data_IF_823599320838
#
_entry.id   IF_823599320838
#
_cell.length_a   1.000
_cell.length_b   1.000
_cell.length_c   1.000
_cell.angle_alpha   90.00
_cell.angle_beta   90.00
_cell.angle_gamma   90.00
#
_symmetry.space_group_name_H-M   'P 1'
#
loop_
_entity.id
_entity.type
_entity.pdbx_description
1 polymer ?
#
# COMPACT_ATOMS: atom_id res chain seq x y z
N UNK A 1 36.43 -9.93 4.01
CA UNK A 1 35.29 -9.41 3.57
C UNK A 1 34.20 -10.25 3.88
N UNK A 2 34.12 -11.76 3.78
CA UNK A 2 33.42 -12.63 3.27
C UNK A 2 32.72 -13.15 4.55
N UNK A 3 32.89 -12.63 6.06
CA UNK A 3 32.30 -13.62 7.38
C UNK A 3 31.57 -12.59 7.76
N UNK A 4 31.15 -11.56 7.25
CA UNK A 4 29.81 -10.71 7.87
C UNK A 4 28.41 -11.30 6.98
N UNK A 5 28.19 -11.47 5.64
CA UNK A 5 27.62 -12.00 5.09
C UNK A 5 26.73 -12.87 5.69
N UNK A 6 27.40 -14.11 5.85
CA UNK A 6 27.61 -15.77 6.57
C UNK A 6 26.24 -15.75 8.15
N UNK A 7 26.43 -14.31 8.69
CA UNK A 7 25.58 -14.14 9.85
C UNK A 7 24.48 -13.59 9.53
N UNK A 8 24.09 -12.78 8.14
CA UNK A 8 22.67 -12.82 7.92
C UNK A 8 21.88 -13.73 7.35
N UNK A 9 22.24 -14.98 6.74
CA UNK A 9 21.88 -16.26 6.33
C UNK A 9 21.76 -17.06 7.82
N UNK A 10 22.47 -17.07 8.56
CA UNK A 10 22.72 -17.88 9.59
C UNK A 10 21.14 -17.20 10.65
N UNK A 11 21.27 -15.60 10.85
CA UNK A 11 20.24 -14.96 11.16
C UNK A 11 18.84 -15.06 10.60
N UNK A 12 18.44 -15.37 9.68
CA UNK A 12 17.29 -15.52 9.01
C UNK A 12 16.84 -17.06 8.91
N UNK A 13 17.56 -18.32 9.56
CA UNK A 13 17.30 -19.56 9.10
C UNK A 13 17.18 -20.52 10.71
N UNK A 14 17.88 -19.91 11.66
CA UNK A 14 17.73 -20.30 13.25
C UNK A 14 16.82 -20.38 13.54
N UNK A 15 15.93 -19.25 13.81
CA UNK A 15 14.63 -18.99 14.61
C UNK A 15 12.89 -18.33 14.03
N UNK A 16 12.97 -18.99 13.13
CA UNK A 16 11.66 -18.50 12.69
C UNK A 16 11.04 -19.56 13.19
N UNK A 17 10.56 -19.09 14.40
CA UNK A 17 9.22 -19.73 15.15
C UNK A 17 7.94 -20.10 14.19
N UNK A 18 7.72 -21.11 13.95
CA UNK A 18 6.33 -21.52 12.96
C UNK A 18 5.38 -20.87 13.82
N UNK A 19 4.65 -19.57 13.61
CA UNK A 19 3.72 -19.13 14.52
C UNK A 19 2.38 -20.14 14.37
N UNK A 20 2.35 -20.56 15.63
CA UNK A 20 0.77 -21.21 15.92
C UNK A 20 -0.69 -20.39 15.22
N UNK A 21 -1.38 -21.60 14.37
CA UNK A 21 -2.29 -21.20 13.80
C UNK A 21 -3.60 -20.46 15.06
N UNK A 22 -3.48 -20.88 15.71
CA UNK A 22 -4.03 -20.48 16.92
C UNK A 22 -3.89 -18.73 17.05
N UNK A 23 -3.07 -18.45 17.27
CA UNK A 23 -2.10 -16.89 17.48
C UNK A 23 -2.52 -16.27 16.97
N UNK A 24 -2.01 -16.22 15.27
CA UNK A 24 -2.31 -16.10 14.15
C UNK A 24 -4.31 -15.74 13.92
N UNK A 25 -4.94 -17.03 13.86
CA UNK A 25 -6.50 -16.25 13.94
C UNK A 25 -6.92 -15.21 15.20
N UNK A 26 -6.20 -15.55 16.31
CA UNK A 26 -6.53 -14.60 17.34
C UNK A 26 -6.41 -13.08 17.37
N UNK A 27 -4.85 -12.73 16.85
CA UNK A 27 -4.67 -11.35 16.52
C UNK A 27 -5.12 -10.79 14.68
N UNK A 28 -5.70 -11.90 14.06
CA UNK A 28 -6.52 -11.11 12.65
C UNK A 28 -7.71 -11.27 13.16
N UNK A 29 -8.30 -11.77 14.14
CA UNK A 29 -10.18 -11.66 14.47
C UNK A 29 -9.78 -10.61 15.75
N UNK A 30 -8.99 -9.81 15.87
CA UNK A 30 -8.77 -8.64 17.11
C UNK A 30 -8.44 -7.62 15.82
N UNK A 31 -7.88 -7.44 14.92
CA UNK A 31 -7.74 -6.83 14.11
C UNK A 31 -8.87 -6.31 12.72
N UNK A 32 -9.32 -7.34 12.70
CA UNK A 32 -10.61 -7.50 11.87
C UNK A 32 -12.11 -6.86 12.28
N UNK A 33 -12.12 -7.09 13.69
CA UNK A 33 -13.11 -6.53 14.90
C UNK A 33 -12.90 -4.94 14.98
N UNK A 34 -11.56 -4.53 15.14
CA UNK A 34 -10.64 -3.11 15.62
C UNK A 34 -11.23 -2.59 14.07
N UNK A 35 -10.84 -2.57 13.10
CA UNK A 35 -11.26 -2.20 11.81
C UNK A 35 -12.82 -2.20 11.65
N UNK A 36 -13.88 -3.00 11.64
CA UNK A 36 -15.66 -2.88 11.98
C UNK A 36 -15.49 -1.37 12.87
N UNK A 37 -15.07 -1.52 13.90
CA UNK A 37 -15.33 -1.27 14.97
C UNK A 37 -14.90 0.58 14.39
N UNK A 38 -14.15 0.86 13.84
CA UNK A 38 -13.40 1.75 13.35
C UNK A 38 -14.15 2.58 12.25
N UNK A 39 -14.76 1.36 11.10
CA UNK A 39 -15.43 1.66 10.44
C UNK A 39 -16.93 2.29 10.88
N UNK A 40 -17.67 1.82 11.51
CA UNK A 40 -18.66 1.93 12.20
C UNK A 40 -19.33 3.10 13.24
N UNK A 41 -17.90 3.20 14.11
CA UNK A 41 -18.00 4.48 14.69
C UNK A 41 -17.24 5.69 14.66
N UNK A 42 -16.40 5.31 13.15
CA UNK A 42 -15.50 6.35 12.79
C UNK A 42 -15.67 7.06 11.60
N UNK A 43 -15.52 6.01 10.72
CA UNK A 43 -15.72 6.20 9.24
C UNK A 43 -17.11 6.83 8.91
N UNK A 44 -17.92 5.95 9.05
CA UNK A 44 -19.31 6.43 8.68
C UNK A 44 -20.25 7.55 10.07
N UNK A 45 -19.54 8.48 10.42
CA UNK A 45 -19.74 9.14 11.24
C UNK A 45 -19.13 10.61 10.91
N UNK A 46 -17.49 10.54 10.73
CA UNK A 46 -16.53 11.37 10.44
C UNK A 46 -16.86 11.63 8.92
N UNK A 47 -16.67 10.81 8.46
CA UNK A 47 -16.64 10.39 6.82
C UNK A 47 -17.81 10.71 5.81
N UNK A 48 -19.01 10.21 6.79
CA UNK A 48 -19.97 10.11 5.51
C UNK A 48 -20.02 10.92 4.50
N UNK A 49 -19.46 11.96 4.23
CA UNK A 49 -19.90 12.85 3.11
C UNK A 49 -19.23 11.83 2.28
N UNK A 50 -17.99 11.24 2.30
CA UNK A 50 -17.30 10.57 1.45
C UNK A 50 -18.05 8.83 1.04
N UNK A 51 -19.39 8.79 1.44
CA UNK A 51 -19.90 7.58 1.15
C UNK A 51 -19.66 6.25 1.83
N UNK A 52 -19.05 6.65 3.23
CA UNK A 52 -19.12 5.52 4.32
C UNK A 52 -20.53 5.20 4.58
N UNK A 53 -20.79 3.75 4.99
CA UNK A 53 -22.32 3.74 4.80
C UNK A 53 -22.05 2.76 6.05
N UNK A 54 -22.74 2.44 6.99
CA UNK A 54 -23.30 1.72 8.27
C UNK A 54 -24.69 0.75 7.56
N UNK A 55 -24.58 -0.09 6.61
CA UNK A 55 -26.15 -0.96 6.19
C UNK A 55 -26.09 -1.88 7.53
N UNK A 56 -27.36 -2.24 8.02
CA UNK A 56 -27.73 -3.30 9.24
C UNK A 56 -27.43 -4.58 8.75
N UNK A 57 -26.34 -5.49 8.93
CA UNK A 57 -25.97 -6.58 8.78
C UNK A 57 -26.54 -7.53 10.15
N UNK A 58 -27.64 -8.50 9.43
CA UNK A 58 -27.68 -9.79 10.18
C UNK A 58 -26.44 -10.53 10.89
N UNK A 59 -26.50 -11.09 11.76
CA UNK A 59 -25.31 -11.95 12.50
C UNK A 59 -24.77 -12.60 11.79
N UNK A 60 -25.41 -13.27 10.72
CA UNK A 60 -24.71 -14.58 10.13
C UNK A 60 -24.06 -13.67 9.03
N UNK A 61 -24.31 -12.52 8.40
CA UNK A 61 -23.75 -11.65 7.56
C UNK A 61 -22.20 -11.68 8.26
N UNK A 62 -22.57 -11.23 9.12
CA UNK A 62 -21.10 -10.33 10.09
C UNK A 62 -20.43 -11.89 10.44
N UNK A 63 -20.84 -12.83 10.25
CA UNK A 63 -19.79 -13.99 10.92
C UNK A 63 -19.40 -14.37 9.41
N UNK A 64 -20.57 -14.38 8.27
CA UNK A 64 -19.66 -14.69 7.01
C UNK A 64 -18.43 -13.55 6.87
N UNK A 65 -18.39 -12.68 7.06
CA UNK A 65 -17.36 -11.47 6.85
C UNK A 65 -16.55 -11.70 7.24
N UNK A 66 -16.70 -12.61 9.05
CA UNK A 66 -15.17 -12.83 9.33
C UNK A 66 -14.32 -14.33 8.89
N UNK A 67 -15.73 -14.76 8.44
CA UNK A 67 -14.61 -16.43 7.91
C UNK A 67 -14.00 -15.84 7.17
N UNK A 68 -14.69 -15.25 5.76
CA UNK A 68 -13.86 -14.62 4.35
C UNK A 68 -12.85 -14.56 4.86
N UNK A 69 -12.84 -12.85 5.61
CA UNK A 69 -11.33 -12.52 5.94
C UNK A 69 -10.33 -13.37 6.86
N UNK A 70 -10.41 -14.32 7.95
CA UNK A 70 -9.70 -15.01 8.03
C UNK A 70 -9.32 -16.42 7.10
N UNK A 71 -10.07 -16.47 6.03
CA UNK A 71 -10.19 -17.48 4.99
C UNK A 71 -7.95 -17.68 4.70
N UNK A 72 -7.84 -16.77 4.30
CA UNK A 72 -6.63 -16.27 3.91
C UNK A 72 -5.28 -16.61 4.90
N UNK A 73 -5.25 -16.49 6.00
CA UNK A 73 -4.63 -16.85 7.46
C UNK A 73 -4.10 -18.70 7.18
N UNK A 74 -5.01 -18.91 6.76
CA UNK A 74 -4.63 -20.16 7.15
C UNK A 74 -3.73 -20.83 5.91
N UNK A 75 -3.29 -19.96 4.82
CA UNK A 75 -2.29 -20.59 4.10
C UNK A 75 -0.71 -19.52 4.33
N UNK A 76 -1.37 -18.44 5.17
CA UNK A 76 0.30 -18.29 6.26
C UNK A 76 0.97 -18.50 6.36
N UNK A 77 2.42 -18.63 6.38
CA UNK A 77 3.17 -19.53 6.57
C UNK A 77 4.33 -19.08 7.63
N UNK A 78 4.40 -17.59 8.01
CA UNK A 78 4.91 -17.00 9.10
C UNK A 78 6.16 -16.41 8.19
N UNK A 79 6.56 -15.46 8.66
CA UNK A 79 7.98 -14.37 7.97
C UNK A 79 9.58 -15.31 7.49
N UNK A 80 9.00 -16.05 6.17
CA UNK A 80 10.31 -16.68 6.07
C UNK A 80 11.29 -15.84 4.83
N UNK A 81 10.26 -15.18 4.08
CA UNK A 81 10.83 -14.55 2.93
C UNK A 81 10.28 -13.05 2.74
N UNK A 82 10.59 -12.53 2.06
CA UNK A 82 10.38 -10.98 1.72
C UNK A 82 9.12 -10.94 1.03
N UNK A 83 8.54 -11.83 0.07
CA UNK A 83 7.20 -11.88 -0.28
C UNK A 83 6.10 -12.19 0.89
N UNK A 84 6.82 -12.78 2.00
CA UNK A 84 5.78 -12.97 3.19
C UNK A 84 5.25 -11.34 3.76
N UNK A 85 6.28 -10.39 3.95
CA UNK A 85 6.92 -9.19 4.69
C UNK A 85 5.43 -8.41 3.03
N UNK A 86 5.39 -8.79 2.53
CA UNK A 86 4.70 -7.79 1.45
C UNK A 86 3.27 -8.41 1.55
N UNK A 87 3.33 -9.89 1.60
CA UNK A 87 1.63 -10.51 1.91
C UNK A 87 0.93 -10.10 2.88
N UNK A 88 1.54 -10.06 3.97
CA UNK A 88 1.09 -9.45 5.35
C UNK A 88 0.80 -7.90 5.55
N UNK A 89 1.58 -7.26 4.77
CA UNK A 89 1.49 -5.65 4.74
C UNK A 89 -0.30 -5.55 3.86
N UNK A 90 -0.62 -6.26 3.01
CA UNK A 90 -1.58 -6.34 1.58
C UNK A 90 -2.41 -6.93 2.16
N UNK A 91 -2.44 -8.16 3.30
CA UNK A 91 -3.60 -8.93 3.71
C UNK A 91 -4.22 -7.44 5.38
N UNK A 92 -3.15 -6.43 5.77
CA UNK A 92 -3.53 -6.03 6.69
C UNK A 92 -3.93 -4.55 6.25
N UNK A 93 -3.42 -4.04 5.12
CA UNK A 93 -3.81 -2.60 4.55
C UNK A 93 -4.82 -2.65 3.52
N UNK A 94 -4.37 -3.50 2.84
CA UNK A 94 -5.39 -3.70 1.78
C UNK A 94 -6.72 -4.65 1.95
N UNK A 95 -6.62 -6.07 2.04
CA UNK A 95 -7.68 -7.01 2.21
C UNK A 95 -9.02 -6.63 3.38
N UNK A 96 -8.21 -7.02 4.61
CA UNK A 96 -8.73 -6.80 5.45
C UNK A 96 -10.03 -5.40 5.40
N UNK A 97 -9.26 -4.27 5.29
CA UNK A 97 -10.17 -3.15 4.85
C UNK A 97 -11.37 -3.64 3.52
N UNK A 98 -11.19 -3.87 2.44
CA UNK A 98 -11.52 -4.01 1.42
C UNK A 98 -13.10 -5.37 1.68
N UNK A 99 -12.81 -6.32 2.55
CA UNK A 99 -13.59 -7.10 2.89
C UNK A 99 -14.88 -6.80 3.60
N UNK A 100 -14.24 -6.06 4.56
CA UNK A 100 -15.17 -5.53 5.93
C UNK A 100 -15.90 -3.98 5.15
N UNK A 101 -15.54 -3.43 4.42
CA UNK A 101 -16.01 -1.98 3.78
C UNK A 101 -16.94 -2.65 2.82
N UNK A 102 -16.60 -3.43 1.90
CA UNK A 102 -18.17 -4.17 1.24
C UNK A 102 -18.95 -4.75 2.06
N UNK A 103 -19.03 -5.56 2.88
CA UNK A 103 -20.13 -5.76 3.74
C UNK A 103 -21.08 -4.23 4.35
N UNK A 104 -20.20 -3.44 4.90
CA UNK A 104 -21.17 -2.44 5.16
C UNK A 104 -21.64 -1.10 3.85
N UNK A 105 -20.66 -1.07 3.25
CA UNK A 105 -21.47 -0.06 2.21
C UNK A 105 -22.14 -0.68 1.02
N UNK A 106 -21.80 -1.79 0.17
CA UNK A 106 -22.53 -2.36 -0.75
C UNK A 106 -23.38 -3.00 -1.00
N UNK A 107 -24.03 -3.82 0.49
CA UNK A 107 -24.53 -4.62 0.40
C UNK A 107 -26.39 -4.42 0.10
N UNK A 108 -26.43 -3.11 0.50
CA UNK A 108 -28.02 -2.93 0.29
C UNK A 108 -28.45 -2.22 -1.67
N UNK A 109 -27.16 -1.62 -2.04
CA UNK A 109 -27.22 -1.55 -3.62
C UNK A 109 -26.78 -2.89 -4.47
N UNK A 110 -25.82 -3.27 -4.02
CA UNK A 110 -25.73 -4.78 -5.01
C UNK A 110 -26.25 -6.14 -4.37
N UNK A 111 -27.15 -6.13 -3.48
CA UNK A 111 -27.43 -7.28 -2.69
C UNK A 111 -26.26 -8.31 -1.86
N UNK A 112 -26.46 -9.14 -1.19
CA UNK A 112 -25.24 -8.89 0.41
C UNK A 112 -24.79 -10.65 -0.74
N UNK A 113 -25.61 -11.45 -1.83
CA UNK A 113 -25.29 -12.61 -2.32
C UNK A 113 -23.95 -12.13 -3.39
N UNK A 114 -24.28 -11.01 -3.77
CA UNK A 114 -23.10 -10.26 -5.06
C UNK A 114 -22.14 -9.81 -4.69
N UNK A 115 -21.94 -8.99 -3.05
CA UNK A 115 -20.75 -8.92 -2.36
C UNK A 115 -20.37 -10.24 -1.77
N UNK A 116 -20.73 -11.18 -1.42
CA UNK A 116 -20.15 -12.10 -0.66
C UNK A 116 -19.39 -12.97 -1.68
N UNK A 117 -19.90 -12.68 -3.34
CA UNK A 117 -19.16 -13.59 -4.26
C UNK A 117 -17.83 -12.97 -4.51
N UNK A 118 -18.06 -11.76 -4.48
CA UNK A 118 -16.47 -10.88 -4.77
C UNK A 118 -15.71 -11.10 -3.43
N UNK A 119 -16.01 -11.07 -2.70
CA UNK A 119 -15.14 -11.20 -1.05
C UNK A 119 -14.67 -12.36 -1.51
N UNK A 120 -15.24 -13.37 -1.21
CA UNK A 120 -14.70 -15.31 -1.95
C UNK A 120 -14.20 -14.95 -2.89
N UNK A 121 -13.64 -14.24 -3.94
CA UNK A 121 -13.02 -14.08 -5.13
C UNK A 121 -11.68 -13.29 -4.31
N UNK A 122 -12.02 -12.39 -3.66
CA UNK A 122 -10.66 -11.50 -3.18
C UNK A 122 -10.19 -12.57 -2.06
N UNK A 123 -10.99 -13.26 -0.95
CA UNK A 123 -10.28 -14.60 -0.35
C UNK A 123 -9.28 -15.72 -0.99
N UNK A 124 -10.03 -16.17 -2.12
CA UNK A 124 -8.64 -17.10 -3.27
C UNK A 124 -7.39 -16.25 -3.33
N UNK A 125 -7.99 -14.71 -4.18
CA UNK A 125 -6.55 -13.94 -4.51
C UNK A 125 -5.77 -13.70 -3.50
N UNK A 126 -6.00 -13.33 -2.37
CA UNK A 126 -5.32 -13.18 -1.32
C UNK A 126 -4.54 -14.51 -0.86
N UNK A 127 -5.37 -15.47 -0.73
CA UNK A 127 -4.74 -16.75 -0.71
C UNK A 127 -3.76 -16.96 -1.65
N UNK A 128 -3.72 -17.04 -2.64
CA UNK A 128 -2.68 -17.24 -3.68
C UNK A 128 -1.26 -16.41 -3.22
N UNK A 129 -1.53 -14.97 -2.78
CA UNK A 129 -0.22 -14.20 -2.07
C UNK A 129 0.74 -15.30 -1.25
N UNK A 130 0.04 -16.00 0.20
CA UNK A 130 0.50 -16.80 1.10
C UNK A 130 0.90 -17.48 0.46
N UNK A 131 0.42 -18.57 -0.26
CA UNK A 131 0.82 -19.67 -1.22
C UNK A 131 2.21 -19.27 -1.68
N UNK A 132 2.40 -18.23 -2.38
CA UNK A 132 3.60 -18.21 -3.00
C UNK A 132 4.93 -18.28 -2.26
N UNK A 133 4.57 -18.07 -1.30
CA UNK A 133 5.89 -18.52 0.12
C UNK A 133 6.16 -20.12 -0.30
N UNK A 134 5.11 -20.40 -0.49
CA UNK A 134 5.55 -22.35 -0.20
C UNK A 134 6.06 -22.65 -2.01
N UNK A 135 5.72 -22.51 -2.65
CA UNK A 135 6.38 -22.51 -3.73
C UNK A 135 7.52 -22.77 -3.41
N UNK A 136 8.17 -23.70 -3.78
CA UNK A 136 10.09 -24.50 -3.66
C UNK A 136 11.01 -23.26 -4.92
N UNK A 137 11.76 -22.72 -4.14
CA UNK A 137 12.78 -21.99 -5.55
C UNK A 137 12.89 -22.59 -6.44
N UNK A 138 13.03 -22.06 -7.69
CA UNK A 138 13.47 -23.31 -8.58
C UNK A 138 14.88 -22.61 -8.56
N UNK A 139 15.55 -23.74 -8.32
CA UNK A 139 17.38 -23.24 -8.24
C UNK A 139 17.89 -23.37 -9.67
N UNK A 140 17.35 -21.70 -10.11
CA UNK A 140 17.78 -21.51 -11.49
C UNK A 140 19.74 -21.24 -11.33
N UNK A 141 20.65 -21.27 -12.31
CA UNK A 141 21.53 -21.04 -12.23
C UNK A 141 21.39 -19.54 -11.75
N UNK A 142 21.85 -18.84 -11.46
CA UNK A 142 22.12 -17.88 -10.96
C UNK A 142 22.61 -17.19 -12.30
N UNK A 143 22.29 -16.70 -13.01
CA UNK A 143 22.32 -15.53 -13.86
C UNK A 143 22.71 -14.00 -13.06
N UNK A 144 24.04 -14.58 -12.41
CA UNK A 144 24.67 -13.43 -11.69
C UNK A 144 25.24 -12.18 -12.75
N UNK A 145 24.25 -11.25 -13.12
CA UNK A 145 24.40 -10.15 -14.05
C UNK A 145 25.40 -9.60 -13.15
N UNK A 146 26.58 -9.46 -13.08
CA UNK A 146 27.69 -8.83 -12.24
C UNK A 146 27.72 -6.99 -12.56
N UNK A 147 26.58 -6.56 -12.46
CA UNK A 147 26.48 -5.13 -13.15
C UNK A 147 27.11 -4.31 -11.82
N UNK A 148 28.28 -3.76 -11.80
CA UNK A 148 28.93 -3.11 -10.96
C UNK A 148 27.99 -2.06 -10.82
N UNK A 149 27.91 -1.84 -8.84
CA UNK A 149 27.52 -0.87 -8.31
C UNK A 149 27.58 0.31 -9.08
N UNK A 150 29.00 0.95 -9.69
CA UNK A 150 28.99 1.85 -10.28
C UNK A 150 28.13 2.45 -11.44
N UNK A 151 27.83 1.45 -11.83
CA UNK A 151 26.89 2.04 -13.22
C UNK A 151 24.63 1.94 -12.53
N UNK A 152 24.69 1.65 -10.85
CA UNK A 152 23.91 2.13 -10.50
C UNK A 152 24.10 3.57 -9.89
N UNK A 153 25.03 3.98 -9.70
CA UNK A 153 26.02 5.11 -9.15
C UNK A 153 25.46 6.25 -10.17
N UNK A 154 26.67 5.70 -11.33
CA UNK A 154 25.94 6.60 -12.76
C UNK A 154 24.38 7.00 -13.06
N UNK A 155 23.84 5.98 -13.15
CA UNK A 155 22.38 6.12 -13.50
C UNK A 155 21.88 7.15 -12.47
N UNK A 156 21.61 7.16 -11.18
CA UNK A 156 21.70 7.66 -10.06
C UNK A 156 22.02 9.26 -10.22
N UNK A 157 23.08 9.46 -10.71
CA UNK A 157 23.50 10.71 -10.85
C UNK A 157 22.93 11.56 -12.16
N UNK A 158 22.59 10.40 -13.60
CA UNK A 158 22.21 11.37 -14.46
C UNK A 158 21.05 11.57 -14.10
N UNK A 159 19.95 10.40 -13.65
CA UNK A 159 18.35 10.76 -12.68
C UNK A 159 18.34 12.23 -11.75
N UNK A 160 19.22 12.36 -11.41
CA UNK A 160 18.94 14.00 -10.35
C UNK A 160 19.12 14.76 -11.42
N UNK A 161 20.70 14.53 -11.67
CA UNK A 161 20.53 15.86 -12.82
C UNK A 161 19.80 16.43 -13.82
N UNK A 162 19.15 15.31 -14.48
CA UNK A 162 18.01 15.31 -15.19
C UNK A 162 16.91 15.71 -14.56
N UNK A 163 16.59 15.54 -13.34
CA UNK A 163 15.68 16.37 -13.05
C UNK A 163 15.95 17.37 -12.25
N UNK A 164 16.90 17.70 -11.65
CA UNK A 164 17.21 19.05 -11.18
C UNK A 164 16.89 20.15 -12.26
N UNK A 165 17.91 19.84 -13.57
CA UNK A 165 18.07 20.48 -14.36
C UNK A 165 16.14 21.29 -14.86
N UNK A 166 15.64 20.06 -15.16
CA UNK A 166 14.24 19.72 -15.89
C UNK A 166 13.44 20.91 -14.88
N UNK A 167 13.43 20.71 -13.73
CA UNK A 167 12.68 21.32 -12.94
C UNK A 167 13.13 22.44 -11.90
N UNK A 168 14.40 22.94 -12.21
CA UNK A 168 15.24 24.12 -11.85
C UNK A 168 14.65 25.27 -11.20
N UNK A 169 13.83 25.55 -12.32
CA UNK A 169 13.08 27.29 -11.72
C UNK A 169 11.90 26.83 -11.21
N UNK A 170 11.03 25.50 -10.53
CA UNK A 170 10.01 25.69 -9.52
C UNK A 170 10.61 24.61 -8.06
N UNK A 171 11.81 24.30 -8.44
CA UNK A 171 11.83 23.31 -7.44
C UNK A 171 12.01 24.42 -5.37
N UNK A 172 10.39 24.03 -5.11
CA UNK A 172 10.99 24.55 -3.93
C UNK A 172 10.48 23.74 -2.52
N UNK A 173 10.94 24.03 -1.21
CA UNK A 173 9.91 23.30 -0.06
C UNK A 173 8.54 24.10 -0.04
N UNK A 174 7.45 22.94 -0.11
CA UNK A 174 6.47 23.80 0.43
C UNK A 174 5.90 23.20 1.41
N UNK A 175 5.10 24.06 2.38
CA UNK A 175 4.08 23.63 3.27
C UNK A 175 2.70 22.53 2.74
N UNK A 176 2.81 21.79 3.57
CA UNK A 176 1.53 20.71 3.18
C UNK A 176 0.10 21.48 3.15
N UNK A 177 0.20 22.90 2.87
CA UNK A 177 -1.17 23.35 2.43
C UNK A 177 -1.03 24.16 0.94
N UNK A 178 0.21 24.30 0.54
CA UNK A 178 1.03 24.72 -1.01
C UNK A 178 1.50 23.56 -1.72
N UNK A 179 1.25 22.20 -1.08
CA UNK A 179 1.41 21.30 -2.27
C UNK A 179 0.77 21.32 -3.43
N UNK A 180 -0.52 21.42 -3.48
CA UNK A 180 -1.18 21.06 -4.72
C UNK A 180 -1.20 22.33 -6.12
N UNK A 181 -0.80 23.32 -5.23
CA UNK A 181 -0.20 24.45 -6.17
C UNK A 181 1.20 24.04 -6.92
N UNK A 182 1.97 23.87 -6.08
CA UNK A 182 3.45 22.82 -6.35
C UNK A 182 3.51 21.77 -7.53
N UNK A 183 2.15 20.87 -7.43
CA UNK A 183 2.18 20.08 -8.07
C UNK A 183 1.26 20.43 -9.65
N UNK A 184 0.78 21.46 -9.50
CA UNK A 184 0.30 21.63 -10.70
C UNK A 184 1.25 22.71 -11.78
N UNK A 185 1.79 23.46 -10.70
CA UNK A 185 2.68 24.47 -11.60
C UNK A 185 3.74 23.52 -12.55
N UNK A 186 4.18 22.36 -11.66
CA UNK A 186 5.30 21.27 -12.14
C UNK A 186 4.82 20.22 -13.28
N UNK A 187 3.07 19.87 -13.08
CA UNK A 187 2.49 19.35 -14.11
C UNK A 187 3.03 19.90 -15.54
N UNK A 188 2.87 21.35 -15.60
CA UNK A 188 3.32 21.58 -16.93
C UNK A 188 4.53 21.42 -17.36
N UNK A 189 5.52 21.15 -16.82
CA UNK A 189 6.84 20.83 -17.07
C UNK A 189 7.10 19.90 -16.84
N UNK A 190 5.91 18.72 -16.65
CA UNK A 190 6.14 17.13 -16.49
C UNK A 190 6.03 16.21 -18.38
N UNK A 191 6.90 15.55 -18.42
CA UNK A 191 6.83 14.29 -19.60
C UNK A 191 6.89 13.09 -18.85
N UNK A 192 6.38 12.39 -19.69
CA UNK A 192 6.76 10.82 -19.28
C UNK A 192 7.79 10.36 -19.01
N UNK A 193 8.96 10.90 -19.01
CA UNK A 193 10.10 10.52 -19.23
C UNK A 193 10.84 10.84 -17.56
N UNK A 194 10.23 12.13 -17.18
CA UNK A 194 10.20 13.06 -16.09
C UNK A 194 9.67 12.12 -14.92
N UNK A 195 8.06 11.96 -15.14
CA UNK A 195 7.53 11.43 -14.30
C UNK A 195 8.13 9.73 -14.11
N UNK A 196 8.38 9.20 -14.84
CA UNK A 196 8.78 7.78 -15.03
C UNK A 196 10.20 8.05 -13.92
N UNK A 197 10.91 8.94 -14.20
CA UNK A 197 12.29 9.19 -13.64
C UNK A 197 12.01 9.48 -12.08
N UNK A 198 11.27 10.25 -11.80
CA UNK A 198 10.28 10.27 -10.07
C UNK A 198 9.81 9.84 -9.68
N UNK A 199 9.04 8.43 -10.17
CA UNK A 199 8.78 7.50 -9.67
C UNK A 199 9.75 6.59 -9.03
N UNK A 200 10.73 6.27 -9.85
CA UNK A 200 11.55 5.36 -10.05
C UNK A 200 12.99 5.84 -9.10
N UNK A 201 13.03 7.64 -8.50
CA UNK A 201 13.71 7.68 -7.94
C UNK A 201 13.08 7.98 -6.53
N UNK A 202 11.65 8.22 -6.38
CA UNK A 202 11.23 7.94 -5.62
C UNK A 202 11.35 6.31 -4.74
N UNK A 203 10.79 5.68 -5.29
CA UNK A 203 10.20 4.38 -4.73
C UNK A 203 11.34 3.10 -4.81
N UNK A 204 12.25 3.72 -5.86
CA UNK A 204 13.49 2.67 -5.81
C UNK A 204 15.00 3.19 -5.57
N UNK A 205 15.20 4.21 -6.22
CA UNK A 205 16.74 4.38 -6.18
C UNK A 205 17.12 5.27 -4.97
N UNK A 206 16.32 5.95 -4.19
CA UNK A 206 16.90 6.69 -2.95
C UNK A 206 16.30 5.68 -1.65
N UNK A 207 15.23 5.05 -1.56
CA UNK A 207 14.94 3.93 -0.92
C UNK A 207 16.29 3.32 -0.80
N UNK A 208 16.94 2.68 -1.75
CA UNK A 208 18.25 1.62 -2.10
C UNK A 208 19.36 2.33 -1.55
N UNK A 209 19.75 3.38 -1.65
CA UNK A 209 20.71 4.36 -1.02
C UNK A 209 20.43 4.48 0.53
N UNK A 210 19.09 4.46 1.21
CA UNK A 210 18.91 4.64 2.45
C UNK A 210 19.25 3.20 2.97
N UNK A 211 18.30 2.49 2.93
CA UNK A 211 18.54 1.07 3.16
C UNK A 211 19.84 0.24 3.05
N UNK A 212 20.75 0.69 1.77
CA UNK A 212 22.24 0.48 2.10
C UNK A 212 22.93 1.28 3.59
N UNK A 213 22.54 2.42 3.41
CA UNK A 213 23.60 3.15 4.47
C UNK A 213 22.91 2.69 5.82
N UNK A 214 21.76 2.09 6.33
CA UNK A 214 21.71 1.26 7.30
C UNK A 214 22.46 0.01 7.60
N UNK A 215 22.02 -0.30 6.24
CA UNK A 215 22.77 -2.27 6.87
C UNK A 215 23.90 -2.14 6.59
N UNK A 216 24.73 -1.48 5.74
CA UNK A 216 26.57 -1.37 6.07
C UNK A 216 26.91 -0.15 6.83
N UNK A 217 26.09 0.21 7.54
CA UNK A 217 26.55 1.48 8.49
C UNK A 217 27.22 3.19 8.02
N UNK A 218 27.16 3.43 6.32
CA UNK A 218 27.90 4.07 5.58
C UNK A 218 26.65 5.47 5.97
N UNK A 219 27.88 6.44 6.15
CA UNK A 219 26.77 7.92 6.63
C UNK A 219 26.76 8.56 4.84
N UNK A 220 27.31 8.35 4.21
CA UNK A 220 27.36 8.83 2.75
C UNK A 220 25.76 7.74 1.86
N UNK A 221 25.74 6.95 2.18
CA UNK A 221 24.46 6.63 1.70
C UNK A 221 23.09 6.94 2.02
N UNK A 222 23.33 6.89 3.53
CA UNK A 222 22.16 7.49 4.29
C UNK A 222 22.53 9.21 4.01
N UNK A 223 22.87 9.84 3.81
CA UNK A 223 22.86 11.20 3.01
C UNK A 223 22.01 11.20 1.69
N UNK A 224 22.43 10.41 0.80
CA UNK A 224 22.49 10.49 -0.43
C UNK A 224 20.94 10.28 -0.42
N UNK A 225 20.26 9.08 -0.05
CA UNK A 225 19.12 8.55 0.38
C UNK A 225 18.14 9.86 1.09
N UNK A 226 18.74 10.19 2.14
CA UNK A 226 17.98 11.41 2.82
C UNK A 226 18.06 12.74 2.14
N UNK A 227 18.74 13.09 1.05
CA UNK A 227 19.11 14.35 0.25
C UNK A 227 17.81 14.32 -0.82
N UNK A 228 18.08 12.72 -1.24
CA UNK A 228 17.39 12.56 -2.23
C UNK A 228 15.87 12.63 -2.62
N UNK A 229 15.32 12.17 -1.29
CA UNK A 229 14.11 12.47 -1.12
C UNK A 229 13.19 13.58 -0.97
N UNK A 230 14.39 14.40 -0.21
CA UNK A 230 13.97 15.95 -0.05
C UNK A 230 13.45 16.83 -1.22
N UNK A 231 14.85 16.26 -2.26
CA UNK A 231 14.94 16.82 -3.81
C UNK A 231 13.47 16.10 -4.48
N UNK A 232 13.10 15.34 -4.31
CA UNK A 232 11.48 14.40 -5.08
C UNK A 232 10.60 15.24 -4.31
N UNK A 233 10.72 15.49 -3.31
CA UNK A 233 9.41 16.28 -2.53
C UNK A 233 9.70 17.61 -2.72
N UNK A 234 10.70 18.89 -3.42
CA UNK A 234 10.62 19.73 -3.66
C UNK A 234 10.08 19.79 -5.22
N UNK A 235 10.27 18.55 -5.92
CA UNK A 235 9.81 18.50 -7.42
C UNK A 235 8.22 18.08 -7.65
N UNK A 236 7.72 17.27 -6.58
CA UNK A 236 6.18 16.20 -6.76
C UNK A 236 5.68 16.93 -5.53
N UNK A 237 6.08 17.42 -4.68
CA UNK A 237 5.02 17.77 -3.53
C UNK A 237 4.46 16.41 -2.80
N UNK A 238 5.41 14.92 -3.42
CA UNK A 238 4.76 13.77 -2.45
C UNK A 238 5.22 13.42 -1.34
N UNK A 239 4.05 13.72 -0.33
CA UNK A 239 4.41 13.57 1.21
C UNK A 239 5.18 12.38 1.40
N UNK A 240 5.06 10.89 0.81
CA UNK A 240 5.27 10.26 0.55
C UNK A 240 6.69 9.67 0.58
N UNK A 241 7.46 10.90 -0.49
CA UNK A 241 8.91 10.90 -0.28
C UNK A 241 9.67 11.62 0.94
N UNK A 242 8.75 12.10 1.63
CA UNK A 242 9.25 12.47 2.97
C UNK A 242 9.35 11.47 4.09
N UNK A 243 8.38 10.67 3.66
CA UNK A 243 7.93 9.56 4.84
C UNK A 243 9.00 8.22 4.60
N UNK A 244 9.13 7.97 3.42
CA UNK A 244 9.81 6.78 3.04
C UNK A 244 11.01 6.78 4.00
N UNK A 245 11.89 7.81 4.04
CA UNK A 245 13.15 7.32 5.18
C UNK A 245 12.50 6.68 6.12
N UNK A 246 11.56 7.20 7.04
CA UNK A 246 10.92 6.98 8.13
C UNK A 246 10.68 5.61 8.08
N UNK A 247 9.76 5.26 6.99
CA UNK A 247 8.90 3.93 7.32
C UNK A 247 10.45 2.94 7.43
N UNK A 248 11.25 3.47 6.14
CA UNK A 248 12.67 2.17 5.92
C UNK A 248 13.26 1.97 7.28
N UNK A 249 13.16 3.61 8.00
CA UNK A 249 13.86 2.97 9.10
C UNK A 249 13.59 2.09 10.01
N UNK A 250 11.93 2.74 10.20
CA UNK A 250 11.03 1.85 11.04
C UNK A 250 11.12 -0.07 10.85
N UNK A 251 10.83 -0.36 9.68
CA UNK A 251 10.89 -1.74 9.14
C UNK A 251 12.37 -2.11 9.77
N UNK A 252 13.19 -1.32 9.46
CA UNK A 252 15.16 -1.85 9.39
C UNK A 252 15.13 -1.72 10.96
N UNK A 253 14.39 -1.20 11.85
CA UNK A 253 14.34 -1.23 13.49
C UNK A 253 13.24 -2.54 14.13
N UNK A 254 12.24 -3.04 13.47
CA UNK A 254 11.60 -4.40 13.61
C UNK A 254 11.94 -5.57 13.32
N UNK A 255 12.73 -5.50 11.61
CA UNK A 255 13.74 -6.73 11.38
C UNK A 255 14.49 -6.73 12.35
N UNK A 256 15.23 -6.02 12.30
CA UNK A 256 16.94 -6.10 13.36
C UNK A 256 16.53 -6.08 14.86
N UNK A 257 15.49 -5.54 15.56
CA UNK A 257 15.70 -5.94 17.06
C UNK A 257 14.58 -6.23 17.89
N UNK A 258 13.50 -6.52 16.80
CA UNK A 258 12.16 -7.11 17.51
C UNK A 258 12.63 -8.78 17.12
N UNK A 259 13.11 -9.98 17.77
CA UNK A 259 13.36 -11.02 17.81
C UNK A 259 12.48 -12.04 18.26
N UNK A 260 11.85 -11.75 19.32
CA UNK A 260 10.62 -12.22 20.33
C UNK A 260 9.04 -12.23 19.36
N UNK A 261 8.95 -11.35 19.02
CA UNK A 261 7.68 -11.42 18.64
C UNK A 261 7.33 -11.08 17.14
N UNK A 262 6.94 -12.75 16.32
CA UNK A 262 6.64 -12.71 15.09
C UNK A 262 6.31 -11.26 14.47
N UNK A 263 6.86 -10.95 13.39
CA UNK A 263 6.33 -9.91 12.83
C UNK A 263 5.08 -8.96 12.38
N UNK A 264 4.34 -10.86 12.34
CA UNK A 264 2.70 -10.65 11.67
C UNK A 264 1.53 -10.38 12.83
N UNK A 265 1.85 -10.78 14.03
CA UNK A 265 1.35 -10.52 15.28
C UNK A 265 1.47 -9.32 15.48
N UNK A 266 2.89 -8.99 16.19
CA UNK A 266 3.43 -7.45 16.26
C UNK A 266 2.95 -6.37 15.16
N UNK A 267 2.64 -6.53 13.78
CA UNK A 267 1.85 -6.08 13.03
C UNK A 267 0.49 -5.81 12.87
N UNK A 268 -0.03 -6.58 13.29
CA UNK A 268 -1.70 -6.82 13.47
C UNK A 268 -2.21 -6.12 14.97
N UNK A 269 -1.38 -7.01 16.14
CA UNK A 269 -1.66 -6.00 17.14
C UNK A 269 -1.15 -4.06 17.48
N UNK A 270 -0.05 -4.33 16.50
CA UNK A 270 0.49 -2.23 16.91
C UNK A 270 -0.40 -1.96 16.09
N UNK A 271 -0.78 -2.62 14.86
CA UNK A 271 -1.86 -1.54 13.71
C UNK A 271 -3.27 -1.35 14.66
N UNK A 272 -3.81 -2.60 15.58
CA UNK A 272 -5.24 -2.67 16.00
C UNK A 272 -4.65 -1.57 17.42
N UNK A 273 -4.37 -1.27 17.87
CA UNK A 273 -3.90 -0.99 19.37
C UNK A 273 -3.69 0.44 18.92
N UNK A 274 -2.73 1.27 18.03
CA UNK A 274 -2.78 2.53 17.34
C UNK A 274 -4.11 2.86 17.08
N UNK A 275 -4.59 2.11 16.33
CA UNK A 275 -6.06 2.64 15.65
C UNK A 275 -7.46 2.74 16.92
N UNK A 276 -7.03 1.89 17.73
CA UNK A 276 -8.04 2.09 18.72
C UNK A 276 -7.29 3.38 19.88
N UNK A 277 -6.36 3.61 19.93
CA UNK A 277 -5.46 4.65 20.71
C UNK A 277 -6.06 5.92 20.02
N UNK A 278 -6.12 5.85 18.57
CA UNK A 278 -6.07 7.26 17.61
C UNK A 278 -7.76 7.54 17.78
N UNK A 279 -7.99 6.59 17.88
CA UNK A 279 -10.33 6.73 17.75
C UNK A 279 -10.38 7.09 19.29
N UNK A 280 -9.82 6.84 20.38
CA UNK A 280 -10.22 7.21 22.04
C UNK A 280 -9.60 8.30 22.15
N UNK A 281 -8.75 8.88 21.73
CA UNK A 281 -8.06 10.33 21.89
C UNK A 281 -8.46 11.48 21.03
N UNK A 282 -9.70 12.01 21.67
CA UNK A 282 -10.33 13.20 20.81
C UNK A 282 -9.61 14.47 21.01
N UNK A 283 -8.71 14.49 20.75
CA UNK A 283 -8.09 15.80 20.84
C UNK A 283 -8.08 16.61 18.70
N UNK A 284 -7.95 17.88 18.95
CA UNK A 284 -7.85 18.33 17.83
C UNK A 284 -7.05 18.17 16.92
N UNK A 285 -5.59 18.27 18.20
CA UNK A 285 -4.07 18.13 17.06
C UNK A 285 -3.81 17.14 16.66
N UNK A 286 -4.54 16.53 17.04
CA UNK A 286 -4.28 14.46 16.61
C UNK A 286 -5.09 14.20 15.08
N UNK A 287 -6.47 15.44 14.55
CA UNK A 287 -7.10 15.12 13.80
C UNK A 287 -6.27 14.55 12.30
N UNK A 288 -5.30 15.22 12.18
CA UNK A 288 -4.30 15.11 10.84
C UNK A 288 -4.10 13.67 11.08
N UNK A 289 -3.47 13.23 12.41
CA UNK A 289 -2.59 11.65 12.54
C UNK A 289 -3.79 10.80 12.30
N UNK A 290 -5.41 10.50 12.80
CA UNK A 290 -6.18 10.09 12.28
C UNK A 290 -6.74 10.19 11.49
N UNK A 291 -6.41 11.36 10.55
CA UNK A 291 -7.22 11.55 8.84
C UNK A 291 -6.37 10.54 8.12
N UNK A 292 -4.64 10.72 8.40
CA UNK A 292 -3.46 9.83 7.75
C UNK A 292 -3.40 8.22 7.99
N UNK A 293 -3.89 8.10 8.83
CA UNK A 293 -3.84 6.87 9.56
C UNK A 293 -4.91 5.82 9.70
N UNK A 294 -6.43 6.12 9.53
CA UNK A 294 -7.17 5.60 9.86
C UNK A 294 -8.20 5.91 8.59
N UNK A 295 -8.50 6.53 7.92
CA UNK A 295 -9.32 6.87 6.23
C UNK A 295 -7.98 6.61 6.08
N UNK A 296 -6.81 7.61 5.55
CA UNK A 296 -5.99 7.04 4.33
C UNK A 296 -5.47 5.81 4.12
N UNK A 297 -5.00 5.74 4.94
CA UNK A 297 -4.06 4.34 5.14
C UNK A 297 -5.23 2.87 5.30
N UNK A 298 -5.59 3.08 6.14
CA UNK A 298 -6.41 1.51 6.85
C UNK A 298 -7.51 1.69 5.69
N UNK A 299 -8.29 2.65 5.62
CA UNK A 299 -9.65 2.78 4.99
C UNK A 299 -9.86 2.78 3.47
N UNK A 300 -8.88 3.66 3.30
CA UNK A 300 -9.05 4.11 1.93
C UNK A 300 -8.81 2.62 0.81
N UNK A 301 -8.18 1.92 0.74
CA UNK A 301 -8.26 0.73 -0.27
C UNK A 301 -9.88 -0.07 -0.19
N UNK A 302 -10.37 -0.03 0.90
CA UNK A 302 -11.89 -0.55 1.49
C UNK A 302 -12.82 0.27 0.38
N UNK A 303 -12.79 1.64 0.83
CA UNK A 303 -13.41 2.50 -0.02
C UNK A 303 -13.22 3.20 -1.15
N UNK A 304 -12.20 3.09 -2.26
CA UNK A 304 -12.40 2.93 -3.19
C UNK A 304 -12.50 1.76 -4.33
N UNK A 305 -12.01 0.53 -3.53
CA UNK A 305 -13.21 -0.78 -4.21
C UNK A 305 -14.12 -0.87 -3.90
N UNK A 306 -15.14 -0.62 -3.09
CA UNK A 306 -16.15 -0.08 -3.02
C UNK A 306 -17.02 0.73 -3.74
N UNK A 307 -16.29 1.71 -4.33
CA UNK A 307 -16.65 3.20 -5.37
C UNK A 307 -16.54 2.55 -6.29
N UNK A 308 -15.44 1.34 -7.06
CA UNK A 308 -15.19 0.85 -8.27
C UNK A 308 -16.12 -0.30 -8.34
N UNK A 309 -16.54 -1.01 -7.58
CA UNK A 309 -17.27 -2.27 -7.62
C UNK A 309 -18.93 -1.60 -8.38
N UNK A 310 -19.40 -0.16 -7.19
CA UNK A 310 -20.48 0.30 -7.24
C UNK A 310 -21.14 0.65 -8.63
N UNK A 311 -19.32 1.76 -9.28
CA UNK A 311 -19.84 2.21 -10.69
C UNK A 311 -19.47 1.02 -11.56
N UNK A 312 -18.74 0.01 -11.99
CA UNK A 312 -18.64 -1.08 -12.71
C UNK A 312 -19.95 -2.28 -12.52
N UNK A 313 -20.64 -2.11 -11.71
CA UNK A 313 -21.92 -2.63 -11.93
C UNK A 313 -23.23 -1.85 -12.87
N UNK A 314 -22.97 -1.17 -13.08
CA UNK A 314 -23.86 -0.12 -13.86
C UNK A 314 -23.05 0.65 -15.28
N UNK A 315 -21.73 0.52 -14.77
CA UNK A 315 -21.17 0.69 -16.42
C UNK A 315 -19.95 -0.06 -16.69
N UNK A 316 -19.58 -0.23 -18.40
CA UNK A 316 -18.77 -1.04 -18.92
C UNK A 316 -17.38 -0.95 -18.28
N UNK A 317 -16.81 -2.26 -18.02
CA UNK A 317 -15.39 -2.43 -18.11
C UNK A 317 -14.18 -2.17 -19.05
N UNK A 318 -13.52 -1.73 -17.80
CA UNK A 318 -12.13 -1.37 -19.17
C UNK A 318 -11.64 -2.51 -19.60
N UNK A 319 -11.33 -3.56 -19.11
CA UNK A 319 -10.45 -4.72 -19.88
C UNK A 319 -9.33 -4.60 -19.65
N UNK A 320 -8.33 -4.07 -19.16
CA UNK A 320 -7.40 -3.24 -18.87
C UNK A 320 -6.96 -1.90 -19.80
N UNK A 321 -7.95 -1.81 -20.92
CA UNK A 321 -7.48 -0.87 -21.99
C UNK A 321 -7.49 0.27 -20.98
N UNK A 322 -7.62 0.77 -19.93
CA UNK A 322 -7.28 1.90 -18.87
C UNK A 322 -5.37 2.02 -18.91
N UNK A 323 -4.92 0.94 -19.49
CA UNK A 323 -2.91 0.93 -19.39
C UNK A 323 -3.13 1.41 -20.52
N UNK A 324 -2.44 2.39 -21.10
CA UNK A 324 -2.17 3.28 -22.09
C UNK A 324 -1.10 2.20 -23.21
N UNK A 325 -0.59 1.56 -23.09
CA UNK A 325 -0.23 0.47 -23.73
C UNK A 325 -1.01 -0.77 -24.18
N UNK A 326 -1.70 -1.76 -23.36
CA UNK A 326 -3.06 -2.59 -24.11
C UNK A 326 -4.00 -1.32 -24.69
N UNK A 327 -4.53 -0.12 -24.15
CA UNK A 327 -5.38 0.54 -25.24
C UNK A 327 -4.76 1.19 -26.49
N UNK A 328 -3.38 1.59 -26.86
CA UNK A 328 -2.70 1.28 -27.83
C UNK A 328 -3.23 0.06 -28.82
N UNK A 329 -3.40 -1.31 -28.63
CA UNK A 329 -3.21 -2.43 -29.15
C UNK A 329 -4.77 -2.81 -29.33
N UNK A 330 -5.79 -2.30 -28.49
CA UNK A 330 -7.01 -2.73 -28.50
C UNK A 330 -7.96 -1.53 -28.63
N UNK A 331 -7.56 -0.50 -28.46
CA UNK A 331 -8.52 0.61 -28.66
C UNK A 331 -10.07 0.49 -28.39
N UNK A 332 -10.28 -0.02 -26.89
CA UNK A 332 -11.48 -0.38 -26.67
C UNK A 332 -11.98 0.29 -24.98
N UNK A 333 -11.05 1.46 -24.77
CA UNK A 333 -11.25 1.64 -23.11
C UNK A 333 -12.50 2.91 -23.56
N UNK A 334 -13.24 2.58 -22.85
CA UNK A 334 -14.65 3.38 -22.76
C UNK A 334 -15.27 4.30 -22.61
N UNK A 335 -14.47 5.26 -21.78
CA UNK A 335 -14.28 6.36 -21.13
C UNK A 335 -13.60 7.64 -21.99
N UNK A 336 -13.35 7.72 -23.14
CA UNK A 336 -12.87 8.77 -24.07
C UNK A 336 -11.17 8.44 -23.45
N UNK A 337 -10.94 9.82 -23.16
CA UNK A 337 -10.02 10.73 -22.86
C UNK A 337 -9.57 10.89 -21.37
N UNK A 338 -10.47 10.40 -20.46
CA UNK A 338 -10.81 10.88 -19.67
C UNK A 338 -9.86 9.48 -18.68
N UNK A 339 -8.69 10.05 -17.98
CA UNK A 339 -8.25 8.79 -16.72
C UNK A 339 -9.53 8.10 -16.34
N UNK A 340 -9.63 6.78 -15.32
CA UNK A 340 -10.37 5.75 -15.04
C UNK A 340 -11.16 6.55 -13.56
N UNK A 341 -9.47 6.54 -12.90
CA UNK A 341 -9.47 7.57 -11.74
C UNK A 341 -10.39 8.76 -11.50
N UNK A 342 -10.06 9.25 -12.55
CA UNK A 342 -10.99 11.08 -12.57
C UNK A 342 -12.68 10.48 -12.44
N UNK A 343 -12.88 9.69 -13.42
CA UNK A 343 -14.42 9.02 -13.86
C UNK A 343 -15.23 8.51 -12.42
N UNK A 344 -14.03 7.63 -11.83
CA UNK A 344 -14.58 7.11 -10.59
C UNK A 344 -14.98 8.30 -9.32
N UNK A 345 -13.56 9.62 -9.95
CA UNK A 345 -13.84 10.67 -8.48
C UNK A 345 -14.92 11.42 -8.95
N UNK A 346 -15.84 11.20 -10.58
CA UNK A 346 -16.40 12.58 -10.58
C UNK A 346 -17.97 11.48 -10.06
N UNK A 347 -17.63 10.29 -10.51
CA UNK A 347 -18.69 9.56 -9.97
C UNK A 347 -19.15 9.77 -8.30
N UNK A 348 -18.27 9.41 -7.28
CA UNK A 348 -18.24 9.97 -6.24
C UNK A 348 -18.63 11.28 -6.24
N UNK A 349 -18.40 11.80 -6.65
CA UNK A 349 -19.00 13.66 -6.23
C UNK A 349 -17.58 14.29 -5.13
N UNK A 350 -16.87 13.66 -5.46
CA UNK A 350 -15.65 14.31 -5.20
C UNK A 350 -14.42 14.63 -5.96
N UNK A 351 -14.47 14.72 -6.95
CA UNK A 351 -13.71 15.99 -7.64
C UNK A 351 -12.47 15.40 -7.51
N UNK A 352 -12.34 14.14 -7.14
CA UNK A 352 -10.56 13.77 -6.60
C UNK A 352 -9.98 12.80 -7.77
N UNK A 353 -8.81 12.28 -7.89
CA UNK A 353 -8.50 11.05 -8.60
C UNK A 353 -8.53 10.12 -7.56
N UNK A 354 -9.37 8.73 -8.20
CA UNK A 354 -9.61 8.03 -6.95
C UNK A 354 -8.67 6.97 -7.85
N UNK A 355 -7.40 6.97 -7.14
CA UNK A 355 -6.37 5.91 -7.47
C UNK A 355 -6.75 4.76 -6.44
N UNK A 356 -7.42 3.88 -7.13
CA UNK A 356 -7.58 2.45 -6.27
C UNK A 356 -5.93 1.62 -6.31
N UNK A 357 -6.50 0.89 -5.25
CA UNK A 357 -5.06 -0.51 -6.03
C UNK A 357 -5.65 -1.43 -6.65
N UNK A 358 -4.79 -2.47 -7.02
CA UNK A 358 -4.71 -2.97 -8.05
C UNK A 358 -5.97 -4.33 -8.43
N UNK A 359 -6.47 -4.56 -6.76
CA UNK A 359 -7.65 -5.46 -6.91
C UNK A 359 -8.89 -4.52 -7.84
N UNK A 360 -8.94 -3.39 -7.54
CA UNK A 360 -9.84 -2.36 -7.99
C UNK A 360 -9.81 -2.16 -9.54
N UNK A 361 -8.50 -2.16 -9.62
CA UNK A 361 -8.19 -0.97 -11.59
C UNK A 361 -8.60 -2.52 -12.42
N UNK A 362 -7.90 -3.71 -11.90
CA UNK A 362 -7.70 -4.92 -12.87
C UNK A 362 -8.67 -5.96 -12.84
N UNK A 363 -10.07 -5.48 -12.69
CA UNK A 363 -10.50 -6.53 -12.80
C UNK A 363 -12.32 -6.87 -12.07
N UNK A 364 -12.66 -5.68 -11.68
CA UNK A 364 -14.09 -5.66 -11.47
C UNK A 364 -14.83 -5.09 -12.70
#
# INVERSE_FOLDING_TARGET
MNNKFQNIDEITSADVQKESLFKKTVFSIFFIWTYQYIHINYLCEVWSYMRYFKNELDFSQVFLTYIVALFPIYFYSGLKQISSYFSIIIYIMCYVPIVVTLSYNNTDELGYNTVLLHQVVLAFSMSFFFLVDKIKTIKSKRLILNIPIFWFHVFTILTTLYLVYKFSGNMRFVGFEDIYDLRSENSQFSDPISQYLTMWATYLIYPIYFSLGLVKRQKMYLLIGILGHIMIYMISGAKASILMPVIIFLIYIVVTKIKYLSFSQSLAFFVSSLSLLLFKVDVDSLFLFRSIFLMRTLSMPGYLFSNYLSFFSNHPYTQYSHIGIVNSFTNSYPYGDIPIGVVIGDYDMTNANANANFWATDGV
#
